data_IF_608930906849
#
_entry.id   IF_608930906849
#
_cell.length_a   1.000
_cell.length_b   1.000
_cell.length_c   1.000
_cell.angle_alpha   90.00
_cell.angle_beta   90.00
_cell.angle_gamma   90.00
#
_symmetry.space_group_name_H-M   'P 1'
#
loop_
_entity.id
_entity.type
_entity.pdbx_description
1 polymer ?
#
# COMPACT_ATOMS: atom_id res chain seq x y z
N UNK A 1 -2.17 -25.03 19.72
CA UNK A 1 -2.18 -25.62 18.12
C UNK A 1 -2.85 -24.68 17.68
N UNK A 2 -2.89 -23.12 17.84
CA UNK A 2 -3.50 -22.07 16.63
C UNK A 2 -3.13 -21.84 15.01
N UNK A 3 -1.55 -22.41 15.28
CA UNK A 3 -0.79 -21.83 13.71
C UNK A 3 -0.97 -23.11 12.65
N UNK A 4 -1.68 -24.61 13.16
CA UNK A 4 -1.82 -25.47 12.69
C UNK A 4 -3.04 -25.26 11.38
N UNK A 5 -4.67 -24.94 12.03
CA UNK A 5 -5.34 -24.82 10.99
C UNK A 5 -5.47 -23.27 10.53
N UNK A 6 -4.05 -22.15 10.54
CA UNK A 6 -3.73 -21.08 9.83
C UNK A 6 -2.97 -21.69 8.57
N UNK A 7 -2.22 -22.74 8.65
CA UNK A 7 -1.30 -23.54 7.71
C UNK A 7 -1.96 -24.05 6.85
N UNK A 8 -2.79 -25.16 7.44
CA UNK A 8 -3.34 -25.95 6.50
C UNK A 8 -4.08 -24.49 5.62
N UNK A 9 -5.46 -23.69 5.88
CA UNK A 9 -5.79 -22.92 5.04
C UNK A 9 -5.02 -22.07 4.16
N UNK A 10 -3.77 -21.97 4.87
CA UNK A 10 -2.99 -20.96 4.12
C UNK A 10 -2.06 -21.75 2.61
N UNK A 11 -1.74 -22.73 3.32
CA UNK A 11 -1.30 -23.52 2.41
C UNK A 11 -1.70 -23.71 1.46
N UNK A 12 -3.59 -24.49 1.72
CA UNK A 12 -4.60 -25.18 0.29
C UNK A 12 -4.99 -23.60 -0.53
N UNK A 13 -4.95 -22.52 0.18
CA UNK A 13 -5.61 -21.22 -0.32
C UNK A 13 -4.27 -20.68 -0.82
N UNK A 14 -2.86 -20.65 -0.67
CA UNK A 14 -1.91 -19.87 -1.16
C UNK A 14 -2.19 -20.46 -3.14
N UNK A 15 -2.24 -19.09 -3.75
CA UNK A 15 -1.54 -18.87 -5.30
C UNK A 15 -0.68 -19.91 -5.21
N UNK A 16 -0.39 -20.48 -6.28
CA UNK A 16 1.19 -21.33 -6.88
C UNK A 16 1.72 -19.91 -7.35
N UNK A 17 3.11 -20.51 -6.29
CA UNK A 17 4.42 -19.52 -6.56
C UNK A 17 5.38 -19.73 -8.03
N UNK A 18 4.47 -20.01 -9.42
CA UNK A 18 5.36 -20.19 -10.35
C UNK A 18 6.51 -19.63 -10.93
N UNK A 19 7.71 -20.01 -10.74
CA UNK A 19 9.07 -19.64 -11.24
C UNK A 19 9.02 -19.72 -12.85
N UNK A 20 8.93 -18.51 -13.06
CA UNK A 20 9.41 -18.32 -14.37
C UNK A 20 10.67 -17.90 -14.74
N UNK A 21 11.42 -18.13 -16.09
CA UNK A 21 12.74 -17.48 -16.49
C UNK A 21 12.15 -16.08 -17.15
N UNK A 22 13.09 -15.26 -17.17
CA UNK A 22 13.47 -14.12 -18.04
C UNK A 22 13.89 -13.75 -19.04
N UNK A 23 12.54 -13.36 -19.91
CA UNK A 23 12.70 -13.90 -21.29
C UNK A 23 12.86 -12.39 -22.37
N UNK A 24 13.72 -12.48 -23.20
CA UNK A 24 13.55 -11.30 -24.45
C UNK A 24 14.14 -10.23 -23.63
N UNK A 25 12.71 -9.00 -23.61
CA UNK A 25 12.86 -7.48 -23.24
C UNK A 25 12.34 -7.53 -22.17
N UNK A 26 12.07 -8.73 -21.39
CA UNK A 26 11.65 -8.51 -19.85
C UNK A 26 13.20 -8.31 -19.08
N UNK A 27 14.80 -8.80 -19.69
CA UNK A 27 15.50 -8.35 -19.06
C UNK A 27 15.84 -6.67 -18.44
N UNK A 28 16.92 -7.08 -17.57
CA UNK A 28 16.78 -5.71 -16.78
C UNK A 28 17.50 -4.99 -18.14
N UNK A 29 17.66 -3.91 -18.85
CA UNK A 29 18.52 -3.16 -19.86
C UNK A 29 19.96 -2.76 -18.84
N UNK A 30 21.17 -3.24 -19.43
CA UNK A 30 22.46 -3.01 -18.89
C UNK A 30 22.77 -1.43 -18.34
N UNK A 31 22.58 -0.36 -18.65
CA UNK A 31 22.32 0.57 -18.45
C UNK A 31 21.48 0.66 -16.90
N UNK A 32 20.66 0.29 -16.84
CA UNK A 32 19.87 1.04 -15.66
C UNK A 32 20.33 -0.36 -15.19
N UNK A 33 20.51 -1.65 -15.10
CA UNK A 33 21.21 -2.65 -13.93
C UNK A 33 22.45 -1.81 -13.04
N UNK A 34 23.70 -1.14 -13.87
CA UNK A 34 24.83 -0.44 -13.45
C UNK A 34 24.27 0.65 -13.13
N UNK A 35 23.79 1.33 -13.55
CA UNK A 35 23.06 2.66 -12.55
C UNK A 35 22.45 2.26 -11.58
N UNK A 36 21.68 1.37 -11.05
CA UNK A 36 21.34 0.84 -9.70
C UNK A 36 22.01 0.46 -8.74
N UNK A 37 22.44 -0.55 -9.07
CA UNK A 37 23.91 -1.53 -8.53
C UNK A 37 24.72 -0.94 -8.54
N UNK A 38 25.61 0.11 -9.12
CA UNK A 38 27.30 -0.01 -9.04
C UNK A 38 27.37 0.46 -8.34
N UNK A 39 27.11 0.70 -6.89
CA UNK A 39 27.46 0.55 -5.51
C UNK A 39 27.93 -0.81 -4.90
N UNK A 40 27.29 -1.74 -5.28
CA UNK A 40 27.07 -3.10 -4.86
C UNK A 40 27.88 -3.87 -5.77
N UNK A 41 28.21 -3.49 -7.24
CA UNK A 41 28.89 -3.95 -7.99
C UNK A 41 30.45 -3.71 -7.72
N UNK A 42 30.72 -2.52 -7.45
CA UNK A 42 31.82 -2.03 -7.38
C UNK A 42 32.42 -2.91 -5.61
N UNK A 43 31.45 -3.02 -4.22
CA UNK A 43 31.87 -3.52 -3.52
C UNK A 43 32.22 -5.19 -3.65
N UNK A 44 31.39 -5.77 -4.57
CA UNK A 44 31.74 -6.65 -4.94
C UNK A 44 32.96 -6.90 -5.71
N UNK A 45 33.47 -6.36 -6.53
CA UNK A 45 34.90 -6.44 -7.00
C UNK A 45 35.76 -6.23 -5.90
N UNK A 46 35.88 -5.35 -5.21
CA UNK A 46 36.31 -5.00 -3.49
C UNK A 46 36.70 -6.20 -3.14
N UNK A 47 35.29 -6.33 -2.44
CA UNK A 47 35.24 -8.10 -1.68
C UNK A 47 36.33 -9.42 -1.93
N UNK A 48 36.51 -9.18 -3.98
CA UNK A 48 37.09 -10.13 -3.91
C UNK A 48 38.70 -9.66 -3.95
N UNK A 49 38.89 -8.96 -3.74
CA UNK A 49 40.48 -8.45 -3.50
C UNK A 49 40.74 -7.87 -2.03
N UNK A 50 40.12 -8.18 -1.35
CA UNK A 50 40.37 -7.97 -0.02
C UNK A 50 41.35 -8.77 0.54
N UNK A 51 42.63 -8.46 1.01
CA UNK A 51 43.71 -9.28 1.77
C UNK A 51 43.20 -9.86 3.10
N UNK A 52 42.88 -8.88 3.88
CA UNK A 52 42.98 -9.15 5.47
C UNK A 52 41.73 -10.35 5.84
N UNK A 53 40.28 -10.53 5.13
CA UNK A 53 39.29 -11.05 5.39
C UNK A 53 38.95 -12.19 4.52
N UNK A 54 40.21 -12.43 3.05
CA UNK A 54 40.31 -13.17 2.05
C UNK A 54 39.06 -13.56 1.62
N UNK A 55 39.17 -15.20 2.54
CA UNK A 55 38.00 -15.99 2.10
C UNK A 55 36.51 -15.45 2.58
N UNK A 56 36.28 -15.33 3.53
CA UNK A 56 35.27 -14.69 3.56
C UNK A 56 34.35 -13.44 2.95
N UNK A 57 35.35 -12.45 2.80
CA UNK A 57 34.83 -11.26 2.24
C UNK A 57 34.92 -12.36 0.24
N UNK A 58 35.53 -12.96 -0.43
CA UNK A 58 34.78 -13.71 -1.48
C UNK A 58 34.15 -14.40 -1.08
N UNK A 59 33.59 -14.99 -0.10
CA UNK A 59 31.81 -15.88 0.11
C UNK A 59 31.07 -14.60 -0.42
N UNK A 60 31.28 -13.64 0.52
CA UNK A 60 30.13 -12.68 0.46
C UNK A 60 29.76 -12.20 -1.04
N UNK A 61 31.15 -12.13 -1.70
CA UNK A 61 30.75 -11.47 -2.73
C UNK A 61 30.39 -12.13 -3.74
N UNK A 62 30.51 -13.41 -3.82
CA UNK A 62 30.33 -14.18 -5.12
C UNK A 62 28.69 -14.62 -4.68
N UNK A 63 28.46 -15.34 -2.99
CA UNK A 63 26.58 -15.17 -3.11
C UNK A 63 26.02 -13.75 -3.30
N UNK A 64 26.56 -13.17 -3.11
CA UNK A 64 25.64 -11.93 -3.44
C UNK A 64 25.60 -11.31 -5.27
N UNK A 65 26.84 -11.58 -6.02
CA UNK A 65 26.74 -11.77 -7.41
C UNK A 65 25.79 -12.77 -7.86
N UNK A 66 26.17 -14.28 -6.70
CA UNK A 66 24.80 -15.61 -7.43
C UNK A 66 23.47 -14.77 -7.07
N UNK A 67 23.30 -14.59 -6.33
CA UNK A 67 22.13 -13.93 -5.72
C UNK A 67 21.34 -12.70 -6.74
N UNK A 68 22.15 -11.45 -7.12
CA UNK A 68 21.66 -10.72 -7.96
C UNK A 68 21.93 -11.41 -9.68
N UNK A 69 22.70 -12.74 -9.85
CA UNK A 69 22.27 -13.14 -11.45
C UNK A 69 21.02 -14.32 -11.26
N UNK A 70 20.83 -15.00 -10.22
CA UNK A 70 19.26 -15.62 -10.49
C UNK A 70 18.23 -14.78 -10.34
N UNK A 71 18.37 -13.70 -9.31
CA UNK A 71 17.49 -12.35 -9.81
C UNK A 71 17.23 -11.58 -11.04
N UNK A 72 18.21 -12.11 -11.65
CA UNK A 72 18.33 -11.32 -12.89
C UNK A 72 17.73 -12.69 -14.36
N UNK A 73 17.33 -13.95 -14.03
CA UNK A 73 17.17 -15.02 -14.46
C UNK A 73 15.57 -15.37 -14.31
N UNK A 74 15.83 -15.55 -13.07
CA UNK A 74 14.36 -15.91 -12.70
C UNK A 74 13.45 -14.83 -11.81
N UNK A 75 11.95 -14.89 -12.38
CA UNK A 75 10.68 -14.03 -11.49
C UNK A 75 9.72 -15.04 -11.27
N UNK A 76 9.41 -14.53 -10.02
CA UNK A 76 8.15 -15.28 -9.56
C UNK A 76 6.59 -14.94 -10.33
N UNK A 77 6.24 -15.44 -11.06
CA UNK A 77 4.94 -14.96 -11.84
C UNK A 77 3.76 -15.26 -10.90
N UNK A 78 3.59 -13.54 -10.95
CA UNK A 78 2.77 -13.28 -9.97
C UNK A 78 1.50 -12.32 -11.07
N UNK A 79 0.53 -12.35 -10.41
CA UNK A 79 -0.61 -11.27 -11.03
C UNK A 79 -0.52 -10.06 -11.61
N UNK A 80 0.68 -9.64 -12.02
CA UNK A 80 1.47 -8.17 -12.26
C UNK A 80 1.78 -8.92 -13.75
N UNK A 81 1.06 -8.19 -14.78
CA UNK A 81 1.23 -8.54 -16.46
C UNK A 81 1.91 -7.55 -16.89
N UNK A 82 2.48 -7.59 -17.99
CA UNK A 82 3.04 -6.77 -19.04
C UNK A 82 4.19 -6.23 -18.95
N UNK A 83 4.66 -4.87 -18.67
CA UNK A 83 5.99 -4.01 -18.15
C UNK A 83 6.19 -4.23 -16.93
N UNK A 84 5.13 -5.11 -16.30
CA UNK A 84 5.61 -5.02 -14.13
C UNK A 84 5.84 -6.74 -13.61
N UNK A 85 5.84 -7.46 -15.04
CA UNK A 85 6.18 -9.24 -14.52
C UNK A 85 6.74 -9.42 -13.71
N UNK A 86 8.30 -8.44 -13.59
CA UNK A 86 9.22 -8.79 -12.90
C UNK A 86 9.23 -8.17 -11.73
N UNK A 87 8.00 -6.88 -10.88
CA UNK A 87 7.74 -6.63 -10.00
C UNK A 87 8.27 -6.94 -8.70
N UNK A 88 7.85 -8.20 -8.11
CA UNK A 88 8.55 -9.01 -7.23
C UNK A 88 10.14 -8.85 -6.90
N UNK A 89 10.31 -9.76 -8.38
CA UNK A 89 11.62 -9.70 -8.23
C UNK A 89 12.56 -8.58 -7.75
N UNK A 90 12.48 -7.93 -8.88
CA UNK A 90 12.90 -6.12 -8.65
C UNK A 90 12.66 -5.37 -7.26
N UNK A 91 11.65 -5.38 -7.04
CA UNK A 91 10.84 -4.59 -5.78
C UNK A 91 11.62 -5.35 -4.49
N UNK A 92 11.20 -6.66 -4.08
CA UNK A 92 11.39 -7.25 -3.11
C UNK A 92 12.65 -7.79 -2.53
N UNK A 93 13.22 -8.76 -4.01
CA UNK A 93 14.66 -9.52 -3.85
C UNK A 93 15.74 -8.31 -4.10
N UNK A 94 15.92 -7.45 -5.04
CA UNK A 94 16.93 -6.75 -5.36
C UNK A 94 17.04 -5.35 -3.90
N UNK A 95 16.03 -5.22 -3.35
CA UNK A 95 15.90 -4.32 -2.32
C UNK A 95 16.81 -5.33 -0.95
N UNK A 96 16.60 -6.81 -0.44
CA UNK A 96 17.57 -7.25 0.14
C UNK A 96 18.76 -7.60 -0.01
N UNK A 97 18.93 -7.96 -1.18
CA UNK A 97 20.61 -8.15 -2.13
C UNK A 97 21.55 -7.08 -2.27
N UNK A 98 20.68 -6.26 -2.51
CA UNK A 98 21.63 -4.67 -2.44
C UNK A 98 21.48 -4.24 -0.89
N UNK A 99 20.96 -4.04 0.08
CA UNK A 99 20.47 -3.92 1.68
C UNK A 99 21.98 -4.58 1.78
N UNK A 100 21.52 -6.08 2.02
CA UNK A 100 22.31 -6.74 2.64
C UNK A 100 24.03 -7.01 2.05
N UNK A 101 24.27 -6.95 0.76
CA UNK A 101 25.32 -6.66 0.30
C UNK A 101 25.92 -5.59 0.81
N UNK A 102 25.81 -4.54 0.63
CA UNK A 102 26.22 -2.75 0.64
C UNK A 102 26.47 -3.28 2.48
N UNK A 103 25.77 -3.60 3.72
CA UNK A 103 26.17 -3.63 4.77
C UNK A 103 27.10 -4.76 4.63
N UNK A 104 27.22 -5.95 4.14
CA UNK A 104 28.32 -6.60 4.54
C UNK A 104 29.40 -6.83 4.02
N UNK A 105 29.51 -6.70 2.90
CA UNK A 105 30.64 -6.13 1.76
C UNK A 105 31.14 -4.67 2.63
N UNK A 106 30.50 -3.96 2.66
CA UNK A 106 30.78 -2.74 3.27
C UNK A 106 31.31 -2.27 4.55
N UNK A 107 31.31 -3.52 5.41
CA UNK A 107 31.70 -3.34 7.04
C UNK A 107 32.74 -4.37 7.21
N UNK A 108 32.70 -5.13 6.00
CA UNK A 108 33.96 -5.94 5.51
C UNK A 108 35.51 -5.29 4.53
N UNK A 109 35.11 -4.22 3.98
CA UNK A 109 35.74 -3.42 3.05
C UNK A 109 36.29 -2.46 3.67
N UNK A 110 35.30 -2.02 4.50
CA UNK A 110 35.88 -0.34 5.63
C UNK A 110 37.01 -1.12 6.85
N UNK A 111 36.91 -2.53 6.57
CA UNK A 111 37.85 -2.71 8.21
C UNK A 111 39.27 -3.48 7.23
N UNK A 112 39.61 -3.32 5.62
CA UNK A 112 40.29 -3.40 4.58
C UNK A 112 41.76 -3.35 5.52
N UNK A 113 43.11 -4.13 5.16
CA UNK A 113 44.06 -3.13 5.56
C UNK A 113 44.71 -2.06 4.14
N UNK A 114 44.02 -2.24 2.79
CA UNK A 114 44.60 -1.98 1.42
C UNK A 114 43.37 -0.36 1.82
N UNK A 115 44.15 0.61 1.61
CA UNK A 115 44.02 1.93 2.18
C UNK A 115 42.60 2.11 1.19
N UNK A 116 43.24 2.08 -0.62
CA UNK A 116 42.35 1.74 -1.83
C UNK A 116 41.30 1.16 -1.43
N UNK A 117 41.00 0.18 -0.96
CA UNK A 117 39.82 -0.37 -0.98
C UNK A 117 38.78 0.18 0.29
N UNK A 118 39.46 0.43 1.53
CA UNK A 118 38.84 1.02 2.35
C UNK A 118 38.50 2.46 2.27
N UNK A 119 38.65 3.01 1.68
CA UNK A 119 38.36 4.76 1.16
C UNK A 119 37.52 4.80 0.10
N UNK A 120 37.75 4.38 -1.35
CA UNK A 120 36.97 3.44 -2.13
C UNK A 120 35.32 3.17 -1.66
N UNK A 121 35.67 2.36 -0.28
CA UNK A 121 34.56 2.01 -0.12
C UNK A 121 33.92 3.12 1.09
N UNK A 122 34.37 4.10 1.38
CA UNK A 122 34.01 5.68 2.53
C UNK A 122 33.35 6.30 1.39
N UNK A 123 34.12 6.71 0.31
CA UNK A 123 33.59 7.32 -1.37
C UNK A 123 32.01 6.72 -1.48
N UNK A 124 31.78 5.19 -1.51
CA UNK A 124 30.75 4.74 -1.97
C UNK A 124 29.36 4.73 -1.08
N UNK A 125 29.98 4.81 0.45
CA UNK A 125 28.51 4.63 1.25
C UNK A 125 28.06 5.91 1.23
N UNK A 126 29.34 7.21 1.36
CA UNK A 126 28.59 8.83 1.75
C UNK A 126 27.91 8.70 0.16
N UNK A 127 28.34 8.35 -1.10
CA UNK A 127 27.56 8.39 -2.46
C UNK A 127 26.01 7.79 -2.09
N UNK A 128 25.70 6.77 -1.29
CA UNK A 128 24.77 5.97 -1.72
C UNK A 128 23.55 6.99 -0.03
N UNK A 129 24.45 7.58 0.27
CA UNK A 129 23.70 8.46 1.22
C UNK A 129 23.43 9.89 0.98
N UNK A 130 23.81 10.13 -0.24
CA UNK A 130 23.30 10.99 -0.28
C UNK A 130 22.20 11.90 -0.66
N UNK A 131 20.81 11.05 -0.93
CA UNK A 131 19.37 11.28 -0.54
C UNK A 131 19.00 11.71 0.77
N UNK A 132 20.45 11.59 2.19
CA UNK A 132 19.82 12.10 3.34
C UNK A 132 19.98 13.39 3.49
N UNK A 133 20.55 14.43 2.62
CA UNK A 133 20.09 15.91 2.44
C UNK A 133 19.01 15.55 1.91
N UNK A 134 18.05 14.89 1.32
CA UNK A 134 16.76 15.51 0.61
C UNK A 134 15.77 14.95 1.79
N UNK A 135 16.45 13.84 2.36
CA UNK A 135 15.28 13.72 3.64
C UNK A 135 15.17 14.54 4.68
N UNK A 136 16.57 14.97 4.82
CA UNK A 136 16.60 16.38 6.10
C UNK A 136 16.15 17.34 5.53
N UNK A 137 16.11 18.02 4.74
CA UNK A 137 15.64 18.92 3.92
C UNK A 137 14.51 18.65 3.92
N UNK A 138 13.72 18.09 3.38
CA UNK A 138 11.77 17.77 3.34
C UNK A 138 11.63 17.50 4.96
N UNK A 139 12.21 16.58 5.91
CA UNK A 139 12.24 16.68 7.48
C UNK A 139 11.78 18.65 7.91
N UNK A 140 13.25 19.22 7.72
CA UNK A 140 13.36 20.58 8.60
C UNK A 140 12.13 21.25 7.68
N UNK A 141 11.71 21.14 6.10
CA UNK A 141 10.73 22.45 5.59
C UNK A 141 9.71 21.88 5.35
N UNK A 142 9.22 20.55 5.81
CA UNK A 142 7.62 20.05 6.13
C UNK A 142 7.13 20.40 7.28
N UNK A 143 5.82 20.68 6.92
CA UNK A 143 5.08 21.05 8.23
C UNK A 143 4.75 19.29 8.89
N UNK A 144 4.66 19.60 10.16
CA UNK A 144 5.00 18.26 11.06
C UNK A 144 2.89 18.60 11.86
N UNK A 145 2.31 18.40 11.52
CA UNK A 145 0.77 19.31 11.82
C UNK A 145 0.35 17.89 12.68
N UNK A 146 0.81 16.94 12.71
CA UNK A 146 0.65 15.68 13.60
C UNK A 146 1.70 15.28 14.31
N UNK A 147 2.85 15.75 14.79
CA UNK A 147 4.17 15.69 15.37
C UNK A 147 3.54 15.46 17.04
N UNK A 148 4.24 14.42 17.17
CA UNK A 148 4.10 13.60 18.28
C UNK A 148 3.00 12.59 18.67
N UNK A 149 2.00 12.68 17.70
CA UNK A 149 0.55 11.82 17.75
C UNK A 149 1.08 10.88 17.23
N UNK A 150 1.24 9.11 18.10
CA UNK A 150 0.92 7.89 17.91
C UNK A 150 -0.15 7.20 17.16
N UNK A 151 -1.59 8.24 16.81
CA UNK A 151 -2.59 7.63 16.22
C UNK A 151 -2.62 8.20 14.83
N UNK A 152 -2.24 6.97 13.80
CA UNK A 152 -2.49 7.11 12.75
C UNK A 152 -3.29 7.97 11.83
N UNK A 153 -4.30 8.38 12.72
CA UNK A 153 -5.77 9.61 12.26
C UNK A 153 -5.57 10.80 12.32
N UNK A 154 -4.50 11.01 12.88
CA UNK A 154 -4.14 12.56 13.88
C UNK A 154 -4.05 13.64 12.43
N UNK A 155 -3.17 13.38 11.39
CA UNK A 155 -3.23 14.23 10.27
C UNK A 155 -4.72 14.21 8.98
N UNK A 156 -5.68 12.91 9.43
CA UNK A 156 -6.60 13.34 8.91
C UNK A 156 -7.47 14.28 9.76
N UNK A 157 -7.87 13.58 10.88
CA UNK A 157 -8.23 14.96 11.79
C UNK A 157 -8.05 16.42 12.06
N UNK A 158 -7.18 16.73 11.31
CA UNK A 158 -6.21 17.91 11.52
C UNK A 158 -7.29 19.29 11.12
N UNK A 159 -7.82 18.31 9.66
CA UNK A 159 -9.41 19.50 8.84
C UNK A 159 -10.54 19.00 10.06
N UNK A 160 -11.01 20.07 10.16
CA UNK A 160 -12.37 20.41 11.42
C UNK A 160 -13.35 19.38 10.94
N UNK A 161 -13.92 19.33 9.27
CA UNK A 161 -14.87 18.82 9.10
C UNK A 161 -14.65 17.22 9.28
N UNK A 162 -13.69 16.81 9.13
CA UNK A 162 -12.99 15.36 8.92
C UNK A 162 -13.09 14.98 10.64
N UNK A 163 -12.86 15.58 11.59
CA UNK A 163 -12.79 15.73 12.78
C UNK A 163 -14.38 15.19 13.38
N UNK A 164 -15.05 16.32 13.36
CA UNK A 164 -16.16 16.42 13.45
C UNK A 164 -16.64 15.17 13.02
N UNK A 165 -16.88 14.34 11.76
CA UNK A 165 -17.28 13.81 10.79
C UNK A 165 -17.25 11.87 11.83
N UNK A 166 -15.18 12.32 12.13
CA UNK A 166 -14.87 11.24 12.95
C UNK A 166 -15.99 10.89 14.39
N UNK A 167 -15.70 12.03 15.15
CA UNK A 167 -16.15 11.86 16.36
C UNK A 167 -18.17 11.78 16.18
N UNK A 168 -18.82 12.16 15.49
CA UNK A 168 -19.60 11.69 14.79
C UNK A 168 -19.77 10.47 14.73
N UNK A 169 -19.20 9.49 13.97
CA UNK A 169 -19.53 8.08 13.44
C UNK A 169 -18.59 7.15 14.79
N UNK A 170 -18.15 7.82 15.63
CA UNK A 170 -17.51 7.15 16.78
C UNK A 170 -18.57 7.06 18.10
N UNK A 171 -19.45 7.98 18.33
CA UNK A 171 -20.67 8.09 18.90
C UNK A 171 -21.95 6.89 18.28
N UNK A 172 -21.88 6.54 16.82
CA UNK A 172 -22.87 6.24 16.66
C UNK A 172 -22.73 4.31 16.20
N UNK A 173 -23.40 2.89 16.88
CA UNK A 173 -23.47 2.14 16.79
C UNK A 173 -22.36 1.86 16.11
N UNK A 174 -22.07 0.13 16.12
CA UNK A 174 -21.31 -0.63 15.06
C UNK A 174 -22.52 -1.08 13.54
N UNK A 175 -21.88 -0.69 12.81
CA UNK A 175 -22.54 -0.64 11.10
C UNK A 175 -21.91 -0.83 10.15
N UNK A 176 -21.89 -1.10 8.65
CA UNK A 176 -21.50 -0.96 7.33
C UNK A 176 -21.68 0.67 7.01
N UNK A 177 -20.27 0.90 6.70
CA UNK A 177 -19.66 1.93 6.25
C UNK A 177 -19.44 2.03 4.64
N UNK A 178 -19.89 2.68 3.84
CA UNK A 178 -19.50 3.11 2.01
C UNK A 178 -19.06 4.14 2.42
N UNK A 179 -17.78 4.13 1.49
CA UNK A 179 -16.88 5.29 1.43
C UNK A 179 -16.91 5.40 -0.05
N UNK A 180 -16.32 6.12 -1.48
CA UNK A 180 -16.04 5.89 -2.25
C UNK A 180 -14.57 5.23 -2.88
N UNK A 181 -14.28 4.61 -3.69
CA UNK A 181 -13.81 3.70 -4.78
C UNK A 181 -13.23 4.55 -5.94
N UNK A 182 -12.76 5.40 -5.83
CA UNK A 182 -11.94 6.10 -6.95
C UNK A 182 -10.98 5.20 -8.13
N UNK A 183 -10.28 4.67 -7.35
CA UNK A 183 -9.32 3.90 -8.21
C UNK A 183 -9.11 2.50 -7.53
N UNK A 184 -7.99 1.66 -7.93
CA UNK A 184 -8.35 0.28 -7.84
C UNK A 184 -7.47 -0.22 -6.39
N UNK A 185 -6.36 0.74 -5.63
CA UNK A 185 -5.81 0.87 -5.02
C UNK A 185 -4.94 2.39 -4.38
N UNK A 186 -4.37 1.75 -3.03
CA UNK A 186 -3.41 3.03 -2.84
C UNK A 186 -4.14 4.11 -2.21
N UNK A 187 -5.49 4.64 -2.13
CA UNK A 187 -6.26 5.69 -2.11
C UNK A 187 -6.96 5.67 -0.88
N UNK A 188 -6.73 7.23 -0.08
CA UNK A 188 -7.50 7.43 1.08
C UNK A 188 -8.66 6.92 1.21
N UNK A 189 -8.99 5.50 1.50
CA UNK A 189 -10.34 5.07 2.04
C UNK A 189 -10.33 4.01 3.04
N UNK A 190 -11.04 3.63 3.55
CA UNK A 190 -11.80 2.86 4.32
C UNK A 190 -10.73 3.37 5.84
N UNK A 191 -10.43 4.73 5.86
CA UNK A 191 -10.20 5.76 6.99
C UNK A 191 -11.28 5.51 8.37
N UNK A 192 -12.56 6.42 7.46
CA UNK A 192 -13.64 6.67 8.69
C UNK A 192 -14.17 5.28 9.49
N UNK A 193 -13.63 3.74 8.50
CA UNK A 193 -14.09 2.57 9.50
C UNK A 193 -13.51 2.13 9.87
N UNK A 194 -12.00 1.96 9.62
CA UNK A 194 -11.10 1.59 10.22
C UNK A 194 -10.66 2.25 11.57
N UNK A 195 -10.88 3.61 11.97
CA UNK A 195 -10.64 4.21 12.90
C UNK A 195 -11.96 4.60 13.98
N UNK A 196 -13.35 4.60 13.50
CA UNK A 196 -14.42 4.36 14.00
C UNK A 196 -15.20 3.25 14.67
N UNK A 197 -14.35 1.76 14.66
CA UNK A 197 -14.64 0.95 15.00
C UNK A 197 -16.25 0.09 13.95
N UNK A 198 -16.12 1.00 12.78
CA UNK A 198 -17.21 0.67 11.54
C UNK A 198 -16.28 -0.92 10.37
N UNK A 199 -17.70 -1.74 9.67
CA UNK A 199 -17.34 -2.11 8.93
C UNK A 199 -17.43 -1.54 7.50
N UNK A 200 -16.15 -1.64 6.81
CA UNK A 200 -16.11 -1.09 5.38
C UNK A 200 -17.07 -1.92 4.30
N UNK A 201 -17.98 -1.26 3.39
CA UNK A 201 -18.43 -2.25 2.57
C UNK A 201 -17.42 -2.58 1.79
N UNK A 202 -16.48 -2.26 1.50
CA UNK A 202 -15.29 -2.74 0.22
C UNK A 202 -14.09 -1.57 0.34
N UNK A 203 -13.31 -2.46 0.47
CA UNK A 203 -11.67 -2.41 0.83
C UNK A 203 -11.22 -1.70 -0.76
N UNK A 204 -9.83 -2.13 -0.72
CA UNK A 204 -8.79 -1.52 -1.59
C UNK A 204 -9.43 -2.90 -3.22
N UNK A 205 -9.92 -2.43 -4.17
CA UNK A 205 -10.92 -3.82 -5.15
C UNK A 205 -9.06 -4.98 -5.41
N UNK A 206 -8.20 -3.98 -5.91
CA UNK A 206 -6.54 -4.56 -6.64
C UNK A 206 -6.59 -5.49 -5.78
N UNK A 207 -6.18 -5.05 -3.97
CA UNK A 207 -5.64 -5.81 -2.89
C UNK A 207 -6.32 -6.93 -2.51
N UNK A 208 -8.18 -6.96 -2.93
CA UNK A 208 -8.36 -8.13 -2.50
C UNK A 208 -8.27 -9.16 -3.63
N UNK A 209 -8.25 -8.67 -4.91
CA UNK A 209 -7.34 -9.76 -5.83
C UNK A 209 -6.13 -10.14 -5.56
N UNK A 210 -5.52 -9.55 -5.05
CA UNK A 210 -3.97 -9.64 -4.82
C UNK A 210 -4.20 -11.17 -3.43
N UNK A 211 -4.81 -10.97 -2.78
CA UNK A 211 -4.67 -11.69 -1.57
C UNK A 211 -6.18 -13.02 -1.62
N UNK A 212 -6.98 -12.49 -2.16
CA UNK A 212 -8.34 -13.49 -2.23
C UNK A 212 -8.21 -14.19 -3.42
N UNK A 213 -7.56 -13.82 -4.45
CA UNK A 213 -8.23 -13.77 -6.00
C UNK A 213 -9.01 -13.59 -6.44
N UNK A 214 -8.94 -13.71 -8.17
CA UNK A 214 -10.32 -13.21 -8.61
C UNK A 214 -11.14 -13.16 -8.51
N UNK A 215 -12.07 -12.28 -7.70
CA UNK A 215 -13.61 -12.23 -7.04
C UNK A 215 -14.52 -11.44 -8.22
N UNK A 216 -15.03 -12.49 -8.71
CA UNK A 216 -15.98 -11.08 -9.69
C UNK A 216 -17.13 -10.13 -8.79
N UNK A 217 -17.46 -10.25 -7.90
CA UNK A 217 -18.17 -9.51 -6.93
C UNK A 217 -17.37 -8.57 -6.29
N UNK A 218 -16.24 -8.58 -6.06
CA UNK A 218 -15.59 -7.31 -5.74
C UNK A 218 -15.66 -6.59 -6.70
N UNK A 219 -15.51 -6.71 -8.31
CA UNK A 219 -15.40 -5.70 -9.32
C UNK A 219 -16.69 -5.21 -9.52
N UNK A 220 -17.47 -5.89 -9.34
CA UNK A 220 -18.96 -5.64 -9.26
C UNK A 220 -19.42 -4.81 -8.30
N UNK A 221 -19.37 -4.78 -7.03
CA UNK A 221 -19.27 -4.27 -6.07
C UNK A 221 -18.56 -2.83 -6.43
N UNK A 222 -17.13 -2.66 -6.75
CA UNK A 222 -16.37 -1.75 -7.40
C UNK A 222 -17.60 -0.84 -8.19
N UNK A 223 -17.94 -1.08 -9.26
CA UNK A 223 -18.91 -0.49 -10.39
C UNK A 223 -19.74 -0.05 -9.64
N UNK A 224 -20.74 -0.73 -8.79
CA UNK A 224 -21.98 0.35 -8.39
C UNK A 224 -21.51 1.36 -7.48
N UNK A 225 -20.42 1.32 -6.65
CA UNK A 225 -20.02 2.18 -5.55
C UNK A 225 -19.27 3.19 -6.60
N UNK A 226 -19.13 3.52 -7.79
CA UNK A 226 -18.12 4.68 -8.61
C UNK A 226 -19.90 5.21 -8.83
N UNK A 227 -20.41 4.19 -9.77
CA UNK A 227 -22.09 4.29 -10.26
C UNK A 227 -22.50 5.11 -9.22
N UNK A 228 -22.78 4.57 -8.25
CA UNK A 228 -23.56 5.26 -6.97
C UNK A 228 -22.92 6.78 -6.53
N UNK A 229 -21.85 7.28 -6.38
CA UNK A 229 -21.31 8.37 -6.32
C UNK A 229 -21.33 9.00 -7.41
N UNK A 230 -21.13 8.28 -8.80
CA UNK A 230 -21.86 9.65 -9.76
C UNK A 230 -23.58 9.97 -9.99
N UNK A 231 -24.49 9.27 -8.88
CA UNK A 231 -25.62 9.70 -9.10
C UNK A 231 -26.51 8.59 -10.09
N UNK A 232 -25.59 7.46 -10.81
CA UNK A 232 -25.91 6.67 -11.93
C UNK A 232 -26.28 5.82 -11.86
N UNK A 233 -26.45 5.25 -10.36
CA UNK A 233 -26.80 3.82 -9.53
C UNK A 233 -28.22 3.90 -9.85
N UNK A 234 -29.58 2.98 -10.24
CA UNK A 234 -30.60 2.91 -10.12
C UNK A 234 -31.11 2.11 -9.23
N UNK A 235 -31.96 2.76 -8.62
CA UNK A 235 -32.82 1.99 -7.33
C UNK A 235 -31.49 2.07 -6.00
N UNK A 236 -31.01 3.26 -5.78
CA UNK A 236 -29.94 3.05 -4.72
C UNK A 236 -30.18 2.90 -3.25
N UNK A 237 -31.26 3.36 -3.12
CA UNK A 237 -32.06 2.64 -1.70
C UNK A 237 -31.79 1.25 -1.84
N UNK A 238 -32.52 0.40 -2.56
CA UNK A 238 -32.40 -1.24 -2.23
C UNK A 238 -31.11 -1.38 -2.33
N UNK A 239 -30.35 -0.75 -3.09
CA UNK A 239 -28.98 -1.19 -3.14
C UNK A 239 -28.43 -1.28 -1.88
N UNK A 240 -28.13 0.14 -1.01
CA UNK A 240 -28.28 0.01 0.03
C UNK A 240 -28.50 -1.13 1.11
N UNK A 241 -29.45 -1.46 1.19
CA UNK A 241 -30.27 -1.83 1.80
C UNK A 241 -29.50 -3.48 1.92
N UNK A 242 -29.73 -4.03 0.41
CA UNK A 242 -28.64 -5.01 0.30
C UNK A 242 -27.65 -5.56 0.66
N UNK A 243 -26.73 -4.87 0.44
CA UNK A 243 -25.59 -4.60 1.33
C UNK A 243 -25.45 -4.07 2.71
N UNK A 244 -26.66 -4.14 3.26
CA UNK A 244 -26.77 -3.61 4.80
C UNK A 244 -25.89 -2.32 4.87
N UNK A 245 -25.97 -1.18 4.46
CA UNK A 245 -25.05 -0.17 4.67
C UNK A 245 -25.78 1.06 5.49
N UNK A 246 -24.73 1.21 6.47
CA UNK A 246 -25.64 2.10 8.08
C UNK A 246 -25.06 3.58 7.24
N UNK A 247 -23.90 3.63 7.01
CA UNK A 247 -23.34 4.92 6.69
C UNK A 247 -22.92 5.85 5.63
N UNK A 248 -22.81 6.20 4.74
CA UNK A 248 -22.41 6.89 3.74
C UNK A 248 -21.56 8.11 3.56
N UNK A 249 -20.65 7.51 3.17
CA UNK A 249 -19.65 9.17 3.70
C UNK A 249 -19.47 9.71 2.24
N UNK A 250 -20.08 11.25 2.23
CA UNK A 250 -19.29 11.92 1.14
C UNK A 250 -17.57 12.80 2.24
N UNK A 251 -16.81 12.23 2.07
CA UNK A 251 -15.45 13.37 1.88
C UNK A 251 -14.66 14.24 1.01
N UNK A 252 -15.26 14.29 -0.26
CA UNK A 252 -14.51 14.32 -1.44
C UNK A 252 -15.57 15.68 -2.12
N UNK A 253 -14.91 16.28 -3.26
CA UNK A 253 -15.78 16.91 -3.40
C UNK A 253 -16.43 16.28 -4.91
N UNK A 254 -17.88 16.01 -4.47
CA UNK A 254 -18.90 15.36 -5.54
C UNK A 254 -19.40 16.21 -5.89
N UNK A 255 -19.94 16.15 -7.93
CA UNK A 255 -20.34 17.47 -8.50
C UNK A 255 -22.06 17.42 -7.93
N UNK A 256 -22.73 18.61 -7.81
CA UNK A 256 -23.61 18.88 -6.96
C UNK A 256 -24.92 18.40 -7.89
N UNK A 257 -25.12 18.18 -9.22
CA UNK A 257 -26.41 16.65 -9.72
C UNK A 257 -25.81 16.15 -9.29
N UNK A 258 -24.75 15.23 -8.95
CA UNK A 258 -25.00 13.93 -8.62
C UNK A 258 -24.55 13.91 -6.54
N UNK A 259 -24.52 14.82 -6.14
CA UNK A 259 -25.04 14.83 -4.50
C UNK A 259 -26.83 14.60 -4.53
N UNK A 260 -27.54 15.65 -5.38
CA UNK A 260 -28.77 15.76 -5.36
C UNK A 260 -29.42 14.26 -5.96
N UNK A 261 -29.19 14.04 -7.05
CA UNK A 261 -29.41 12.36 -7.14
C UNK A 261 -29.63 10.87 -6.36
N UNK A 262 -28.29 11.50 -5.65
CA UNK A 262 -28.36 10.49 -4.58
C UNK A 262 -29.33 10.70 -3.64
N UNK A 263 -29.18 11.84 -3.21
CA UNK A 263 -29.70 12.55 -1.83
C UNK A 263 -31.10 12.01 -2.25
N UNK A 264 -31.91 12.72 -3.47
CA UNK A 264 -33.37 12.52 -3.88
C UNK A 264 -33.73 10.86 -3.96
N UNK A 265 -32.88 9.81 -4.04
CA UNK A 265 -32.99 8.11 -4.16
C UNK A 265 -32.97 8.40 -2.76
N UNK A 266 -32.00 8.37 -1.63
CA UNK A 266 -31.94 7.67 -0.83
C UNK A 266 -33.01 8.49 1.09
N UNK A 267 -33.46 9.43 0.47
CA UNK A 267 -33.64 10.68 1.41
C UNK A 267 -34.82 9.87 2.69
N UNK A 268 -35.24 9.30 2.36
CA UNK A 268 -36.58 8.44 2.83
C UNK A 268 -36.13 7.46 3.65
N UNK A 269 -34.83 7.10 3.56
CA UNK A 269 -34.19 5.68 4.75
C UNK A 269 -33.35 6.64 5.05
N UNK A 270 -32.77 7.46 4.72
CA UNK A 270 -30.79 8.27 5.28
C UNK A 270 -31.17 9.67 5.67
N UNK A 271 -30.73 9.91 6.66
CA UNK A 271 -30.66 11.48 7.03
C UNK A 271 -29.32 12.29 6.96
N UNK A 272 -29.10 13.22 6.32
CA UNK A 272 -28.19 13.79 5.85
C UNK A 272 -27.75 14.74 7.29
N UNK A 273 -26.24 14.66 7.59
CA UNK A 273 -26.08 15.29 8.71
C UNK A 273 -24.71 15.59 7.67
N UNK A 274 -24.50 17.49 7.47
CA UNK A 274 -23.44 18.17 6.62
C UNK A 274 -22.17 18.38 7.98
N UNK A 275 -20.98 18.49 7.65
CA UNK A 275 -20.09 18.69 8.96
C UNK A 275 -19.29 19.74 8.08
N UNK A 276 -19.17 20.35 6.39
CA UNK A 276 -18.53 21.11 6.00
C UNK A 276 -19.32 22.48 6.04
N UNK A 277 -18.50 23.78 6.04
CA UNK A 277 -19.19 25.19 5.98
C UNK A 277 -19.92 25.03 4.46
N UNK A 278 -21.17 25.94 5.26
CA UNK A 278 -22.25 26.28 4.16
C UNK A 278 -21.86 26.89 2.45
N UNK A 279 -20.25 27.33 2.08
CA UNK A 279 -19.69 28.22 1.30
C UNK A 279 -19.19 27.01 0.61
N UNK A 280 -18.66 25.91 1.41
CA UNK A 280 -17.71 25.02 0.85
C UNK A 280 -18.53 23.78 0.13
N UNK A 281 -17.57 22.70 -0.54
CA UNK A 281 -18.10 21.41 -1.06
C UNK A 281 -18.59 20.61 -0.03
N UNK A 282 -20.01 20.13 -0.31
CA UNK A 282 -20.94 19.45 0.42
C UNK A 282 -19.64 17.96 1.24
N UNK A 283 -19.47 18.39 2.35
CA UNK A 283 -18.83 17.13 3.55
C UNK A 283 -19.51 16.78 4.35
N UNK A 284 -20.04 15.66 4.48
CA UNK A 284 -20.93 14.74 5.57
C UNK A 284 -21.01 13.17 5.48
N UNK A 285 -22.07 12.86 6.12
CA UNK A 285 -22.70 11.26 5.98
C UNK A 285 -24.12 11.32 5.52
N UNK A 286 -24.71 10.84 5.45
CA UNK A 286 -25.93 9.86 4.98
C UNK A 286 -26.10 9.06 6.00
N UNK A 287 -27.17 9.20 7.11
CA UNK A 287 -26.99 7.97 8.22
C UNK A 287 -28.58 7.61 8.04
N UNK A 288 -28.48 5.94 7.99
CA UNK A 288 -30.07 5.16 7.99
C UNK A 288 -30.99 5.44 8.98
N UNK A 289 -31.83 5.81 8.81
CA UNK A 289 -32.79 6.14 9.91
C UNK A 289 -33.05 5.02 11.13
N UNK A 290 -32.96 3.50 10.76
CA UNK A 290 -32.97 2.62 11.00
C UNK A 290 -32.08 1.89 10.79
N UNK A 291 -30.93 1.70 11.99
CA UNK A 291 -29.82 0.62 11.71
C UNK A 291 -29.87 -0.70 11.94
N UNK A 292 -28.93 -1.25 11.03
CA UNK A 292 -29.08 -2.52 11.25
C UNK A 292 -28.31 -3.21 11.89
N UNK A 293 -28.70 -3.85 13.18
CA UNK A 293 -28.40 -3.85 14.37
C UNK A 293 -27.42 -4.78 15.12
N UNK A 294 -26.76 -5.75 13.97
CA UNK A 294 -26.08 -6.59 15.02
C UNK A 294 -24.59 -6.99 14.29
N UNK A 295 -23.62 -7.28 14.35
CA UNK A 295 -22.19 -7.31 14.20
C UNK A 295 -22.12 -9.03 13.79
N UNK A 296 -23.28 -9.50 14.87
CA UNK A 296 -23.40 -11.10 13.84
C UNK A 296 -24.33 -11.78 12.71
N UNK A 297 -24.91 -10.09 12.86
CA UNK A 297 -25.52 -10.45 11.28
C UNK A 297 -24.89 -9.98 10.02
N UNK A 298 -23.68 -9.91 10.25
CA UNK A 298 -22.88 -8.55 9.51
C UNK A 298 -21.67 -9.65 8.85
N UNK A 299 -21.68 -10.49 10.05
CA UNK A 299 -19.99 -11.68 9.74
C UNK A 299 -20.15 -12.80 9.05
N UNK A 300 -21.58 -12.74 7.90
CA UNK A 300 -22.20 -13.94 7.28
C UNK A 300 -22.38 -13.51 5.75
#
# INVERSE_FOLDING_TARGET
MLIYPFFTDFSNGSLSTPVKLVTGLDHTPISRFLVLLWPLLLLIVMGLFEPKYRKWSITIALTFAFMLLVSEMIYIDDPTEGKYLRTNTVMKWWGWIYVGGIVSLGAVCLGSSKMWIRWSTVVILLLVNAYAYDVARHWVYSTKSAMGQLEGHAWYTSDGSHRDMFNYLQAQPFGILLENVPDNAYMNSSIYALFNNKAILLGWPSHLRTWHGDVPQVWNTTNDIRRFYEGKLANSADWLQVNKVNYVILERHQDVGAFELIHQQIKDDYTWQRFSPQQQAAKGIWTRKILFKNQADISQ
#
